data_IF_850745835896
#
_entry.id   IF_850745835896
#
_cell.length_a   1.000
_cell.length_b   1.000
_cell.length_c   1.000
_cell.angle_alpha   90.00
_cell.angle_beta   90.00
_cell.angle_gamma   90.00
#
_symmetry.space_group_name_H-M   'P 1'
#
loop_
_entity.id
_entity.type
_entity.pdbx_description
1 polymer ?
#
# COMPACT_ATOMS: atom_id res chain seq x y z
N UNK A 1 20.92 -32.92 26.22
CA UNK A 1 19.66 -33.01 25.96
C UNK A 1 19.20 -31.99 25.12
N UNK A 2 20.33 -31.16 24.45
CA UNK A 2 19.68 -30.42 22.78
C UNK A 2 20.21 -30.84 21.60
N UNK A 3 20.87 -31.96 21.56
CA UNK A 3 21.36 -32.75 20.45
C UNK A 3 19.76 -33.32 19.19
N UNK A 4 19.01 -33.54 20.61
CA UNK A 4 17.67 -34.18 19.93
C UNK A 4 16.62 -33.42 19.00
N UNK A 5 16.56 -32.33 19.58
CA UNK A 5 15.41 -31.85 19.13
C UNK A 5 16.19 -30.86 17.36
N UNK A 6 17.22 -31.02 17.40
CA UNK A 6 17.92 -30.21 16.22
C UNK A 6 17.54 -31.43 14.90
N UNK A 7 17.74 -32.70 15.32
CA UNK A 7 17.44 -33.87 14.03
C UNK A 7 16.00 -34.09 13.91
N UNK A 8 15.07 -33.69 14.92
CA UNK A 8 13.72 -33.67 14.82
C UNK A 8 13.39 -32.62 13.95
N UNK A 9 13.49 -31.27 14.19
CA UNK A 9 13.53 -30.45 13.28
C UNK A 9 13.92 -30.37 11.94
N UNK A 10 15.03 -31.07 11.28
CA UNK A 10 15.98 -31.24 10.60
C UNK A 10 14.62 -32.27 9.50
N UNK A 11 14.61 -33.41 10.17
CA UNK A 11 13.24 -34.04 9.66
C UNK A 11 12.54 -33.83 9.07
N UNK A 12 11.42 -32.96 9.93
CA UNK A 12 9.91 -32.70 9.61
C UNK A 12 10.40 -31.52 8.70
N UNK A 13 11.32 -30.16 8.34
CA UNK A 13 11.34 -29.72 7.37
C UNK A 13 11.87 -30.40 5.55
N UNK A 14 12.58 -31.79 6.00
CA UNK A 14 12.18 -32.63 4.83
C UNK A 14 11.25 -33.21 4.60
N UNK A 15 10.18 -33.47 5.74
CA UNK A 15 8.80 -34.13 5.32
C UNK A 15 8.14 -32.29 5.06
N UNK A 16 8.47 -31.45 5.49
CA UNK A 16 7.25 -30.60 4.65
C UNK A 16 7.74 -30.29 3.24
N UNK A 17 9.10 -30.33 3.16
CA UNK A 17 9.12 -30.29 1.71
C UNK A 17 8.79 -31.11 0.90
N UNK A 18 8.76 -31.64 1.29
CA UNK A 18 8.45 -33.36 0.21
C UNK A 18 7.20 -33.70 0.03
N UNK A 19 6.29 -32.38 1.29
CA UNK A 19 4.75 -32.52 0.83
C UNK A 19 4.23 -31.61 0.39
N UNK A 20 4.89 -30.79 0.39
CA UNK A 20 4.92 -29.16 -0.44
C UNK A 20 5.07 -29.32 -2.12
N UNK A 21 6.36 -30.16 -2.52
CA UNK A 21 6.51 -30.96 -3.39
C UNK A 21 5.79 -31.90 -4.16
N UNK A 22 4.73 -32.33 -3.81
CA UNK A 22 3.96 -33.31 -3.94
C UNK A 22 2.65 -32.61 -4.10
N UNK A 23 2.45 -31.18 -3.48
CA UNK A 23 1.28 -30.72 -3.50
C UNK A 23 1.32 -29.71 -4.77
N UNK A 24 2.52 -29.05 -5.01
CA UNK A 24 2.46 -28.14 -6.35
C UNK A 24 2.13 -28.90 -7.61
N UNK A 25 2.35 -30.68 -7.55
CA UNK A 25 1.94 -31.14 -8.69
C UNK A 25 0.48 -31.07 -9.10
N UNK A 26 0.14 -30.74 -7.84
CA UNK A 26 -1.82 -31.19 -8.22
C UNK A 26 -2.26 -29.74 -9.23
N UNK A 27 -3.73 -29.80 -9.23
CA UNK A 27 -4.27 -28.69 -10.15
C UNK A 27 -4.35 -27.26 -9.16
N UNK A 28 -3.63 -26.36 -9.04
CA UNK A 28 -4.12 -25.06 -8.45
C UNK A 28 -5.10 -24.74 -8.70
N UNK A 29 -5.94 -24.31 -7.38
CA UNK A 29 -7.42 -23.51 -7.56
C UNK A 29 -6.81 -22.05 -8.16
N UNK A 30 -8.17 -21.58 -8.83
CA UNK A 30 -8.10 -20.28 -9.13
C UNK A 30 -7.47 -19.29 -8.51
N UNK A 31 -6.51 -18.84 -8.69
CA UNK A 31 -6.35 -17.03 -8.23
C UNK A 31 -6.34 -16.32 -8.44
N UNK A 32 -7.36 -15.51 -8.21
CA UNK A 32 -7.70 -14.15 -8.20
C UNK A 32 -6.64 -12.58 -8.00
N UNK A 33 -6.55 -12.68 -9.23
CA UNK A 33 -5.08 -11.79 -9.41
C UNK A 33 -5.56 -10.23 -9.76
N UNK A 34 -6.81 -9.97 -9.33
CA UNK A 34 -7.14 -8.29 -8.83
C UNK A 34 -6.25 -8.00 -7.98
N UNK A 35 -6.27 -6.68 -8.40
CA UNK A 35 -5.88 -5.58 -7.26
C UNK A 35 -6.47 -4.50 -7.07
N UNK A 36 -7.25 -4.54 -5.75
CA UNK A 36 -7.77 -4.04 -4.68
C UNK A 36 -7.40 -2.69 -4.57
N UNK A 37 -7.82 -1.13 -4.88
CA UNK A 37 -6.56 0.09 -4.41
C UNK A 37 -6.61 -0.09 -2.76
N UNK A 38 -8.03 -0.16 -1.81
CA UNK A 38 -8.22 -0.06 -0.75
C UNK A 38 -6.81 -1.13 0.03
N UNK A 39 -7.30 -2.39 -0.22
CA UNK A 39 -6.34 -3.37 0.33
C UNK A 39 -5.06 -3.25 0.11
N UNK A 40 -4.78 -2.62 -0.87
CA UNK A 40 -3.30 -2.47 -1.26
C UNK A 40 -2.52 -1.46 -0.76
N UNK A 41 -3.27 -0.18 -0.21
CA UNK A 41 -3.74 1.30 0.56
C UNK A 41 -2.98 0.65 2.02
N UNK A 42 -4.16 -0.30 2.41
CA UNK A 42 -3.98 -0.75 3.66
C UNK A 42 -2.43 -1.18 3.64
N UNK A 43 -2.14 -2.52 2.99
CA UNK A 43 -1.09 -2.83 3.03
C UNK A 43 0.56 -2.10 2.45
N UNK A 44 0.09 -1.28 2.11
CA UNK A 44 1.23 0.36 1.83
C UNK A 44 1.62 0.70 3.15
N UNK A 45 0.71 0.98 4.17
CA UNK A 45 0.69 1.84 5.17
C UNK A 45 1.47 0.72 5.94
N UNK A 46 0.99 -0.38 6.12
CA UNK A 46 1.36 -1.35 7.35
C UNK A 46 3.25 -1.60 7.12
N UNK A 47 3.45 -1.92 5.87
CA UNK A 47 4.77 -2.07 5.04
C UNK A 47 5.68 -1.05 5.61
N UNK A 48 5.14 0.45 5.23
CA UNK A 48 5.90 1.20 5.48
C UNK A 48 6.41 1.85 6.83
N UNK A 49 5.48 1.60 7.86
CA UNK A 49 5.31 1.83 9.28
C UNK A 49 5.86 0.39 9.48
N UNK A 50 6.07 -0.57 9.21
CA UNK A 50 6.40 -1.80 10.22
C UNK A 50 8.35 -1.31 9.55
N UNK A 51 8.08 -1.11 8.51
CA UNK A 51 9.75 -1.33 7.81
C UNK A 51 10.96 0.54 8.37
N UNK A 52 9.74 0.75 8.94
CA UNK A 52 10.68 1.92 9.13
C UNK A 52 10.73 1.47 10.60
N UNK A 53 9.68 1.23 11.74
CA UNK A 53 10.12 1.18 12.89
C UNK A 53 11.14 -0.60 13.21
N UNK A 54 11.04 -1.28 12.23
CA UNK A 54 11.94 -2.89 12.90
C UNK A 54 13.29 -2.58 12.06
N UNK A 55 13.32 -1.35 11.33
CA UNK A 55 14.30 -1.32 10.73
C UNK A 55 14.63 -2.60 9.40
N UNK A 56 13.59 -2.52 9.06
CA UNK A 56 13.52 -3.67 7.55
C UNK A 56 13.37 -3.21 6.52
N UNK A 57 14.25 -2.34 5.70
CA UNK A 57 14.19 -1.79 4.04
C UNK A 57 13.89 -2.12 3.17
N UNK A 58 13.59 -3.79 3.02
CA UNK A 58 12.83 -4.42 1.82
C UNK A 58 11.70 -4.29 2.31
N UNK A 59 11.14 -3.97 3.32
CA UNK A 59 9.04 -3.54 3.07
C UNK A 59 8.93 -2.25 2.73
N UNK A 60 9.86 -1.27 3.03
CA UNK A 60 9.46 -0.17 2.79
C UNK A 60 9.91 -0.06 1.48
N UNK A 61 10.67 -0.90 0.79
CA UNK A 61 10.84 -0.65 -0.64
C UNK A 61 10.19 -1.39 -1.53
N UNK A 62 9.40 -2.59 -0.59
CA UNK A 62 7.75 -3.16 -1.21
C UNK A 62 7.00 -1.87 -1.10
N UNK A 63 6.56 -1.34 -0.15
CA UNK A 63 5.63 -0.15 0.26
C UNK A 63 5.99 0.46 -1.19
N UNK A 64 6.62 1.50 -1.39
CA UNK A 64 7.19 1.76 -2.29
C UNK A 64 6.74 1.09 -3.67
N UNK A 65 7.22 0.49 -4.32
CA UNK A 65 6.95 -0.56 -5.17
C UNK A 65 5.52 -0.82 -5.43
N UNK A 66 4.85 -0.76 -4.55
CA UNK A 66 3.35 -1.17 -4.92
C UNK A 66 2.39 0.10 -5.15
N UNK A 67 2.79 1.48 -4.08
CA UNK A 67 2.50 2.48 -4.52
C UNK A 67 2.60 3.36 -5.63
N UNK A 68 3.45 3.58 -6.25
CA UNK A 68 4.29 4.09 -7.65
C UNK A 68 3.30 2.97 -8.68
N UNK A 69 3.08 1.27 -8.49
CA UNK A 69 2.04 0.99 -9.49
C UNK A 69 0.70 1.32 -9.12
N UNK A 70 0.11 1.29 -8.05
CA UNK A 70 -1.19 1.63 -7.97
C UNK A 70 -0.99 3.74 -8.39
N UNK A 71 -0.24 4.23 -8.46
CA UNK A 71 -0.20 5.66 -8.86
C UNK A 71 -0.15 5.96 -10.12
N UNK A 72 0.67 4.78 -10.89
CA UNK A 72 0.92 4.67 -12.26
C UNK A 72 -0.82 4.06 -13.08
N UNK A 73 -1.36 3.24 -12.41
CA UNK A 73 -2.19 2.90 -13.11
C UNK A 73 -3.51 2.85 -12.43
N UNK A 74 -3.57 3.22 -11.36
CA UNK A 74 -5.16 3.17 -10.94
C UNK A 74 -6.13 4.58 -10.30
N UNK A 75 -4.36 5.99 -10.82
CA UNK A 75 -4.97 7.56 -11.01
C UNK A 75 -5.63 7.94 -12.37
N UNK A 76 -6.68 8.07 -12.91
CA UNK A 76 -7.47 8.49 -13.53
C UNK A 76 -6.54 10.02 -14.01
N UNK A 77 -6.44 10.41 -15.31
CA UNK A 77 -6.35 12.02 -15.26
C UNK A 77 -6.97 12.76 -15.06
N UNK A 78 -8.42 12.39 -14.68
CA UNK A 78 -8.84 13.39 -13.70
C UNK A 78 -8.94 13.70 -12.38
N UNK A 79 -7.52 12.58 -11.86
CA UNK A 79 -7.21 12.80 -10.45
C UNK A 79 -8.02 11.67 -9.39
N UNK A 80 -9.29 11.32 -10.55
CA UNK A 80 -10.09 10.27 -9.73
C UNK A 80 -9.02 8.63 -9.36
N UNK A 81 -9.90 7.64 -8.52
CA UNK A 81 -9.13 5.97 -8.55
C UNK A 81 -10.22 5.61 -9.58
N UNK A 82 -9.53 4.30 -10.20
CA UNK A 82 -10.33 2.96 -10.31
C UNK A 82 -9.97 1.81 -9.17
N UNK A 83 -10.91 1.63 -8.99
CA UNK A 83 -11.33 0.66 -7.62
C UNK A 83 -10.29 -0.82 -7.94
N UNK A 84 -10.10 -1.41 -8.95
CA UNK A 84 -9.45 -2.35 -9.40
C UNK A 84 -8.74 -2.51 -10.99
N UNK A 85 -7.45 -2.64 -10.50
CA UNK A 85 -6.73 -3.45 -11.56
C UNK A 85 -6.39 -4.62 -11.48
N UNK A 86 -6.41 -5.27 -13.50
CA UNK A 86 -6.19 -6.54 -13.59
C UNK A 86 -5.88 -6.49 -14.94
N UNK A 87 -4.58 -7.59 -14.90
CA UNK A 87 -4.32 -7.97 -16.33
C UNK A 87 -4.38 -6.61 -17.12
N UNK A 88 -3.35 -5.30 -16.40
CA UNK A 88 -3.39 -4.15 -16.61
C UNK A 88 -4.65 -3.12 -17.62
N UNK A 89 -5.96 -3.72 -17.21
CA UNK A 89 -6.98 -3.35 -17.26
C UNK A 89 -7.74 -2.75 -15.90
N UNK A 90 -8.09 -1.74 -15.74
CA UNK A 90 -8.71 -0.79 -14.69
C UNK A 90 -10.27 -1.16 -14.93
N UNK A 91 -11.29 -1.02 -13.66
CA UNK A 91 -12.18 -1.26 -13.82
C UNK A 91 -12.90 -0.54 -12.46
N UNK A 92 -14.11 0.16 -12.52
CA UNK A 92 -15.06 0.07 -11.47
C UNK A 92 -14.04 1.40 -10.50
N UNK A 93 -15.10 2.60 -10.41
CA UNK A 93 -14.55 4.03 -9.94
C UNK A 93 -14.19 3.60 -8.40
N UNK A 94 -13.32 4.14 -7.96
CA UNK A 94 -12.76 4.41 -6.33
C UNK A 94 -14.28 4.16 -5.73
N UNK A 95 -14.14 3.99 -4.31
CA UNK A 95 -14.94 3.75 -3.32
C UNK A 95 -14.30 4.96 -2.46
N UNK A 96 -15.24 5.42 -1.24
CA UNK A 96 -14.34 6.46 -0.22
C UNK A 96 -13.13 5.56 0.89
N UNK A 97 -13.12 4.36 0.90
CA UNK A 97 -12.03 3.24 1.21
C UNK A 97 -10.85 2.73 0.47
N UNK A 98 -11.16 3.04 -1.02
CA UNK A 98 -9.90 3.04 -1.86
C UNK A 98 -9.17 4.76 -1.62
N UNK A 99 -9.91 5.64 -1.46
CA UNK A 99 -8.85 6.88 -1.23
C UNK A 99 -8.72 7.24 -0.43
N UNK A 100 -9.23 6.69 1.47
CA UNK A 100 -8.99 7.04 2.51
C UNK A 100 -7.74 5.54 2.67
N UNK A 101 -7.68 4.51 2.66
CA UNK A 101 -6.46 3.56 2.65
C UNK A 101 -5.40 4.10 1.52
N UNK A 102 -5.53 4.60 0.53
CA UNK A 102 -4.20 4.71 -0.05
C UNK A 102 -4.07 6.31 0.06
N UNK A 103 -4.75 7.45 0.40
CA UNK A 103 -4.12 7.96 1.12
C UNK A 103 -2.92 8.25 2.57
N UNK A 104 -3.44 7.17 3.02
CA UNK A 104 -2.97 6.39 4.33
C UNK A 104 -1.63 6.56 4.17
N UNK A 105 -1.88 5.41 3.00
CA UNK A 105 -0.77 4.86 2.84
C UNK A 105 0.51 5.79 2.11
N UNK A 106 0.35 6.45 1.52
CA UNK A 106 0.92 7.58 0.87
C UNK A 106 1.62 8.73 2.02
N UNK A 107 1.16 8.68 2.69
CA UNK A 107 1.67 9.54 4.50
C UNK A 107 2.38 8.64 4.99
N UNK A 108 2.06 7.49 5.09
CA UNK A 108 2.99 6.69 5.85
C UNK A 108 4.02 6.57 5.30
N UNK A 109 4.17 6.25 3.88
CA UNK A 109 5.53 6.18 2.74
C UNK A 109 6.95 7.68 3.46
N UNK A 110 5.82 8.82 3.05
CA UNK A 110 6.21 10.01 3.36
C UNK A 110 7.10 9.89 4.92
N UNK A 111 6.44 9.36 5.75
CA UNK A 111 6.57 9.18 7.18
C UNK A 111 8.10 8.49 7.19
N UNK A 112 7.91 7.05 6.89
CA UNK A 112 8.90 6.45 6.62
C UNK A 112 10.00 6.95 5.98
N UNK A 113 10.27 8.07 4.82
CA UNK A 113 11.45 8.24 4.57
C UNK A 113 12.10 9.12 4.97
N UNK A 114 11.41 9.95 6.08
CA UNK A 114 11.83 10.82 6.46
C UNK A 114 12.69 10.46 7.32
N UNK A 115 12.19 9.16 8.51
CA UNK A 115 12.89 9.10 9.36
C UNK A 115 13.87 8.16 8.90
N UNK A 116 14.19 7.65 7.82
CA UNK A 116 15.24 7.24 7.36
C UNK A 116 16.36 7.97 7.20
N UNK A 117 16.16 9.41 6.29
CA UNK A 117 17.12 10.57 5.88
C UNK A 117 17.37 11.24 7.36
N UNK A 118 16.63 11.45 8.15
CA UNK A 118 16.97 11.53 9.82
C UNK A 118 18.22 10.66 9.88
N UNK A 119 17.76 9.96 10.23
CA UNK A 119 19.14 8.41 10.54
C UNK A 119 19.99 8.76 9.75
N UNK A 120 20.19 8.99 8.52
CA UNK A 120 21.16 9.05 7.41
C UNK A 120 21.77 10.54 8.08
N UNK A 121 21.45 11.21 8.16
CA UNK A 121 22.33 12.63 8.88
C UNK A 121 22.22 12.54 10.08
N UNK A 122 21.75 11.54 11.22
CA UNK A 122 22.56 11.62 12.04
C UNK A 122 23.70 10.95 11.89
N UNK A 123 24.04 9.70 11.07
CA UNK A 123 25.06 8.58 10.97
C UNK A 123 26.31 9.46 10.71
N UNK A 124 25.67 10.46 9.57
CA UNK A 124 26.57 11.26 8.81
C UNK A 124 27.45 12.33 9.38
N UNK A 125 26.39 13.06 10.74
CA UNK A 125 27.24 14.45 11.54
C UNK A 125 28.27 13.18 12.46
N UNK A 126 28.23 12.01 12.32
CA UNK A 126 28.80 11.08 13.25
C UNK A 126 30.13 10.22 12.35
N UNK A 127 30.16 11.00 11.41
CA UNK A 127 31.29 11.11 10.57
C UNK A 127 31.95 10.80 8.60
N UNK A 128 30.83 10.65 7.96
CA UNK A 128 31.10 10.74 7.09
C UNK A 128 29.57 11.18 5.85
N UNK A 129 29.71 12.00 4.97
CA UNK A 129 28.78 12.25 3.59
C UNK A 129 27.65 12.85 3.72
N UNK A 130 28.12 14.21 2.84
CA UNK A 130 26.55 15.05 2.63
C UNK A 130 26.14 14.53 1.55
N UNK A 131 25.82 14.18 0.59
CA UNK A 131 25.29 13.92 -1.15
C UNK A 131 24.47 12.96 -0.87
N UNK A 132 23.81 12.20 0.02
CA UNK A 132 22.80 11.48 -0.38
C UNK A 132 21.32 11.90 0.50
N UNK A 133 21.17 13.03 0.95
CA UNK A 133 19.84 13.43 1.71
C UNK A 133 19.30 13.96 0.71
N UNK A 134 19.34 14.86 -0.69
CA UNK A 134 18.43 15.13 -1.45
C UNK A 134 17.66 14.76 -2.47
N UNK A 135 18.57 13.84 -2.61
CA UNK A 135 17.03 13.08 -3.61
C UNK A 135 15.92 12.20 -2.81
N UNK A 136 16.26 11.81 -1.79
CA UNK A 136 15.33 11.46 -0.81
C UNK A 136 14.00 11.93 -0.60
N UNK A 137 14.84 13.56 0.00
CA UNK A 137 13.65 14.48 0.11
C UNK A 137 12.49 15.00 -1.18
N UNK A 138 13.33 15.00 -2.39
CA UNK A 138 12.07 15.31 -3.26
C UNK A 138 11.09 14.10 -3.55
N UNK A 139 11.09 12.52 -3.64
CA UNK A 139 10.82 11.92 -3.24
C UNK A 139 9.85 11.54 -2.40
N UNK A 140 9.79 11.72 -1.06
CA UNK A 140 9.37 12.01 -0.07
C UNK A 140 8.26 12.85 0.15
N UNK A 141 8.79 14.35 -0.46
CA UNK A 141 7.49 15.44 -0.67
C UNK A 141 6.50 15.16 -1.80
N UNK A 142 7.09 14.05 -2.98
CA UNK A 142 5.85 13.46 -3.94
C UNK A 142 5.23 12.83 -3.30
N UNK A 143 5.12 11.89 -2.62
CA UNK A 143 3.69 10.82 -2.20
C UNK A 143 3.16 12.04 -1.15
N UNK A 144 3.29 13.10 -0.76
CA UNK A 144 2.72 13.76 0.41
C UNK A 144 1.75 14.84 -0.54
N UNK A 145 2.09 15.18 -2.05
CA UNK A 145 1.32 15.98 -2.79
C UNK A 145 0.26 15.49 -3.82
N UNK A 146 0.79 13.73 -3.95
CA UNK A 146 0.01 12.51 -4.05
C UNK A 146 -1.30 12.59 -3.12
N UNK A 147 -0.86 12.37 -2.30
CA UNK A 147 -1.62 12.42 -0.80
C UNK A 147 -2.91 13.49 -0.76
N UNK A 148 -2.30 14.61 -1.21
CA UNK A 148 -2.91 16.15 -0.66
C UNK A 148 -4.24 15.74 -2.61
N UNK A 149 -3.87 15.84 -3.34
CA UNK A 149 -4.54 16.14 -4.66
C UNK A 149 -5.80 14.90 -4.35
N UNK A 150 -5.39 13.68 -4.03
CA UNK A 150 -6.41 12.44 -3.30
C UNK A 150 -7.12 13.06 -2.24
N UNK A 151 -6.64 13.64 -1.60
CA UNK A 151 -7.28 14.23 -0.59
C UNK A 151 -8.64 15.14 -0.91
N UNK A 152 -8.12 15.97 -1.83
CA UNK A 152 -9.22 17.16 -2.46
C UNK A 152 -9.69 16.66 -3.36
N UNK A 153 -9.86 15.47 -3.74
CA UNK A 153 -10.56 14.58 -4.71
C UNK A 153 -11.51 14.11 -4.13
N UNK A 154 -11.36 13.13 -2.79
CA UNK A 154 -12.45 12.80 -1.90
C UNK A 154 -13.25 13.42 -1.09
N UNK A 155 -12.78 14.27 -1.18
CA UNK A 155 -13.60 15.78 0.01
C UNK A 155 -14.70 15.93 -1.43
N UNK A 156 -14.14 16.51 -2.47
CA UNK A 156 -15.12 16.58 -3.63
C UNK A 156 -16.05 15.49 -4.12
N UNK A 157 -15.90 14.33 -3.86
CA UNK A 157 -16.85 12.99 -4.79
C UNK A 157 -17.74 12.85 -3.57
N UNK A 158 -17.25 13.01 -2.25
CA UNK A 158 -17.80 12.29 -0.88
C UNK A 158 -18.00 12.83 0.41
N UNK A 159 -18.10 13.95 0.59
CA UNK A 159 -18.70 14.61 1.40
C UNK A 159 -19.88 15.39 1.46
N UNK A 160 -20.34 15.54 2.50
CA UNK A 160 -22.00 15.77 2.75
C UNK A 160 -21.92 16.99 3.61
N UNK A 161 -22.06 18.38 2.50
CA UNK A 161 -22.26 19.42 2.98
C UNK A 161 -23.23 19.60 3.81
N UNK A 162 -24.24 19.09 3.54
CA UNK A 162 -25.37 19.61 4.38
C UNK A 162 -25.77 19.04 5.52
N UNK A 163 -25.29 17.51 5.68
CA UNK A 163 -25.54 17.10 7.18
C UNK A 163 -23.90 16.62 7.62
N UNK A 164 -22.88 17.12 6.71
CA UNK A 164 -21.44 16.95 7.62
C UNK A 164 -21.52 14.95 7.23
N UNK A 165 -20.44 14.71 6.96
CA UNK A 165 -19.29 13.02 7.24
C UNK A 165 -19.26 13.28 5.45
N UNK A 166 -19.10 11.39 5.30
CA UNK A 166 -18.76 11.19 4.20
C UNK A 166 -19.78 9.98 3.62
N UNK A 167 -20.12 10.57 2.41
CA UNK A 167 -21.08 8.79 1.45
C UNK A 167 -19.96 7.97 1.01
N UNK A 168 -20.63 6.90 1.19
CA UNK A 168 -19.72 5.71 0.70
C UNK A 168 -19.21 5.19 -0.99
N UNK A 169 -19.93 5.80 -1.67
CA UNK A 169 -19.72 5.91 -2.92
C UNK A 169 -19.63 7.00 -3.38
N UNK A 170 -18.96 7.34 -4.68
CA UNK A 170 -18.81 9.09 -5.33
C UNK A 170 -20.05 9.50 -5.45
N UNK A 171 -20.10 11.01 -5.95
CA UNK A 171 -21.22 11.77 -6.78
C UNK A 171 -22.21 10.93 -7.76
N UNK A 172 -21.03 11.00 -8.78
CA UNK A 172 -21.54 10.16 -9.94
C UNK A 172 -21.22 8.66 -10.23
N UNK A 173 -22.19 7.89 -10.11
CA UNK A 173 -22.12 6.31 -9.93
C UNK A 173 -22.85 6.28 -11.30
N UNK A 174 -22.37 5.78 -12.02
CA UNK A 174 -23.25 5.14 -13.30
C UNK A 174 -23.35 3.40 -13.33
N UNK A 175 -25.23 3.69 -12.29
CA UNK A 175 -25.85 2.04 -12.66
C UNK A 175 -27.19 2.49 -12.13
N UNK A 176 -28.09 1.45 -12.07
CA UNK A 176 -28.90 1.55 -11.50
C UNK A 176 -29.04 2.17 -9.95
N UNK A 177 -30.37 3.34 -9.79
CA UNK A 177 -30.23 4.19 -8.45
C UNK A 177 -29.80 3.71 -7.19
N UNK A 178 -28.79 3.28 -6.63
CA UNK A 178 -28.36 2.88 -5.51
C UNK A 178 -28.48 4.28 -4.65
N UNK A 179 -29.02 3.80 -3.67
CA UNK A 179 -29.27 5.18 -2.33
C UNK A 179 -27.45 5.50 -1.86
N UNK A 180 -27.13 6.70 -2.56
CA UNK A 180 -25.78 6.70 -1.38
C UNK A 180 -25.78 6.02 0.26
N UNK A 181 -25.44 5.36 0.47
CA UNK A 181 -25.03 5.22 2.25
C UNK A 181 -23.76 6.18 2.60
N UNK A 182 -24.21 6.17 3.74
CA UNK A 182 -22.85 7.15 4.60
C UNK A 182 -22.33 6.24 5.61
N UNK A 183 -20.69 6.52 5.98
CA UNK A 183 -19.91 6.00 6.89
C UNK A 183 -20.47 6.08 8.05
N UNK A 184 -20.74 5.09 9.23
CA UNK A 184 -21.60 5.23 10.36
C UNK A 184 -20.23 5.98 11.08
#
# INVERSE_FOLDING_TARGET
>A
RETGDTDFYSTLDQILEKLYLAREQRIHPLRDDKLIVAWSGSMINTLAQAGARLSEPRWTAAALKAAEIICRENIQASGKLWRIALNGAVSINGQLEDYANLIEGLVALFDAQQSAGDREVSAANAGLGQQLGKESDKNASSWLVRAQALTDTMIDEFWDPNQGGFFLSPREQVGPRLTRSKSA
#
